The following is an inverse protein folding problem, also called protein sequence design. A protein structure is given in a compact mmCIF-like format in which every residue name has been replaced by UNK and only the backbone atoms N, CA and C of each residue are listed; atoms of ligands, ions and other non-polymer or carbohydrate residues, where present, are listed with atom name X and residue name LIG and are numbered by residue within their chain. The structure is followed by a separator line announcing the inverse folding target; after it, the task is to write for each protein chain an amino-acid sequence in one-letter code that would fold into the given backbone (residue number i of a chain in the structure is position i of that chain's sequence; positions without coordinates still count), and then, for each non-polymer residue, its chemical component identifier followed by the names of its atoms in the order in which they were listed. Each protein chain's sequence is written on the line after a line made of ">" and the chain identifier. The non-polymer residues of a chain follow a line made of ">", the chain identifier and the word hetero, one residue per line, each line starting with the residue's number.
data_IF_006095332106
#
_entry.id   IF_006095332106
#
_cell.length_a   1.000
_cell.length_b   1.000
_cell.length_c   1.000
_cell.angle_alpha   90.00
_cell.angle_beta   90.00
_cell.angle_gamma   90.00
#
_symmetry.space_group_name_H-M   'P 1'
#
loop_
_entity.id
_entity.type
_entity.pdbx_description
1 polymer ?
#
# COMPACT_ATOMS: atom_id res chain seq x y z
N UNK A 1 -3.06 -4.72 -18.45
CA UNK A 1 -3.96 -4.54 -17.06
C UNK A 1 -2.90 -4.01 -16.41
N UNK A 2 -3.07 -2.90 -15.53
CA UNK A 2 -2.68 -1.97 -14.29
C UNK A 2 -2.29 -2.95 -13.22
N UNK A 3 -0.95 -2.42 -12.75
CA UNK A 3 -0.92 -3.05 -11.20
C UNK A 3 -2.20 -2.71 -10.11
N UNK A 4 -2.43 -1.73 -10.32
CA UNK A 4 -3.78 -1.66 -9.46
C UNK A 4 -4.96 -2.76 -9.70
N UNK A 5 -5.50 -2.80 -10.47
CA UNK A 5 -6.25 -3.69 -11.18
C UNK A 5 -5.74 -5.07 -10.58
N UNK A 6 -4.68 -5.71 -10.99
CA UNK A 6 -4.33 -6.71 -10.15
C UNK A 6 -3.95 -6.58 -8.73
N UNK A 7 -3.61 -5.71 -7.99
CA UNK A 7 -4.12 -5.79 -6.61
C UNK A 7 -5.39 -5.83 -6.26
N UNK A 8 -6.14 -5.29 -6.81
CA UNK A 8 -7.93 -5.30 -6.29
C UNK A 8 -7.77 -6.30 -6.73
N UNK A 9 -7.60 -7.10 -7.78
CA UNK A 9 -8.48 -8.44 -8.00
C UNK A 9 -7.51 -9.28 -6.93
N UNK A 10 -6.61 -9.29 -6.11
CA UNK A 10 -6.05 -9.74 -5.32
C UNK A 10 -7.00 -9.82 -3.66
N UNK A 11 -7.15 -8.57 -3.50
CA UNK A 11 -7.87 -7.92 -2.55
C UNK A 11 -9.37 -9.04 -2.91
N UNK A 12 -9.97 -9.06 -4.43
CA UNK A 12 -11.06 -9.36 -3.98
C UNK A 12 -11.06 -11.15 -3.98
N UNK A 13 -10.11 -11.69 -4.21
CA UNK A 13 -9.67 -13.32 -3.59
C UNK A 13 -9.74 -13.35 -2.38
N UNK A 14 -8.92 -12.40 -1.17
CA UNK A 14 -9.05 -12.16 -0.40
C UNK A 14 -9.97 -12.04 0.87
N UNK A 15 -10.37 -11.12 0.39
CA UNK A 15 -12.18 -11.41 0.62
C UNK A 15 -13.07 -12.71 0.64
N UNK A 16 -12.64 -13.72 0.08
CA UNK A 16 -13.25 -14.35 0.30
C UNK A 16 -12.39 -15.87 1.13
N UNK A 17 -11.35 -15.41 1.55
CA UNK A 17 -10.51 -16.28 2.90
C UNK A 17 -10.34 -14.99 4.14
N UNK A 18 -11.18 -14.11 3.92
CA UNK A 18 -11.18 -13.30 4.85
C UNK A 18 -11.06 -14.03 6.59
N UNK A 19 -11.89 -15.00 6.62
CA UNK A 19 -11.36 -15.57 8.12
C UNK A 19 -10.06 -15.97 8.30
N UNK A 20 -9.12 -17.00 7.78
CA UNK A 20 -8.09 -17.35 7.29
C UNK A 20 -6.96 -16.19 7.29
N UNK A 21 -7.23 -15.12 6.67
CA UNK A 21 -6.07 -14.11 6.33
C UNK A 21 -6.64 -12.72 6.63
N UNK A 22 -7.37 -12.48 8.35
CA UNK A 22 -8.14 -11.40 8.63
C UNK A 22 -7.42 -9.98 8.84
N UNK A 23 -5.74 -9.93 8.84
CA UNK A 23 -4.88 -8.86 8.72
C UNK A 23 -4.73 -8.63 7.90
N UNK A 24 -4.24 -9.51 6.30
CA UNK A 24 -3.97 -9.10 5.03
C UNK A 24 -5.45 -8.52 4.53
N UNK A 25 -6.59 -9.36 4.80
CA UNK A 25 -7.82 -9.05 4.17
C UNK A 25 -8.12 -7.60 4.45
N UNK A 26 -8.34 -7.13 6.03
CA UNK A 26 -8.84 -5.85 6.39
C UNK A 26 -7.22 -4.96 5.79
N UNK A 27 -6.56 -5.23 6.09
CA UNK A 27 -5.12 -3.81 5.77
C UNK A 27 -4.83 -3.78 4.33
N UNK A 28 -4.69 -4.91 3.35
CA UNK A 28 -4.81 -4.64 1.98
C UNK A 28 -5.53 -3.83 1.69
N UNK A 29 -6.84 -3.43 2.10
CA UNK A 29 -8.08 -3.34 1.66
C UNK A 29 -7.64 -1.84 1.42
N UNK A 30 -7.37 -1.48 2.85
CA UNK A 30 -7.52 0.08 3.56
C UNK A 30 -6.39 0.28 2.76
N UNK A 31 -5.05 0.04 2.05
CA UNK A 31 -4.08 0.19 1.89
C UNK A 31 -4.06 1.00 0.34
N UNK A 32 -5.17 -0.19 -0.52
CA UNK A 32 -5.16 0.24 -1.86
C UNK A 32 -6.32 0.97 -2.10
N UNK A 33 -7.05 1.58 -0.64
CA UNK A 33 -8.28 3.03 -1.03
C UNK A 33 -7.62 3.62 -0.77
N UNK A 34 -6.79 4.12 0.25
CA UNK A 34 -5.68 5.03 0.31
C UNK A 34 -4.90 5.10 -0.99
N UNK A 35 -4.29 3.84 -1.46
CA UNK A 35 -3.00 4.70 -2.51
C UNK A 35 -3.82 5.00 -3.89
N UNK A 36 -5.39 4.64 -4.49
CA UNK A 36 -5.86 4.85 -5.34
C UNK A 36 -6.24 6.24 -5.19
N UNK A 37 -6.90 6.85 -3.61
CA UNK A 37 -7.57 8.11 -3.49
C UNK A 37 -6.23 9.07 -3.93
N UNK A 38 -4.88 8.88 -3.14
CA UNK A 38 -3.69 9.28 -3.01
C UNK A 38 -3.59 10.11 -4.68
N UNK A 39 -3.42 8.70 -5.52
CA UNK A 39 -3.36 9.04 -6.93
C UNK A 39 -3.46 9.83 -7.86
N UNK A 40 -5.39 9.65 -7.53
CA UNK A 40 -6.29 10.64 -8.05
C UNK A 40 -6.27 12.01 -7.71
N UNK A 41 -6.03 12.30 -6.17
CA UNK A 41 -5.68 13.68 -6.10
C UNK A 41 -4.73 14.27 -6.46
N UNK A 42 -3.02 13.47 -6.23
CA UNK A 42 -2.18 14.01 -7.14
C UNK A 42 -2.32 14.36 -8.49
N UNK A 43 -3.12 13.37 -9.30
CA UNK A 43 -2.84 13.68 -10.47
C UNK A 43 -4.24 15.19 -10.89
N UNK A 44 -4.71 14.60 -10.33
CA UNK A 44 -6.16 16.04 -10.14
C UNK A 44 -5.55 17.26 -10.20
N UNK A 45 -4.66 17.53 -9.28
CA UNK A 45 -3.60 19.09 -9.09
C UNK A 45 -2.38 18.70 -9.62
N UNK A 46 -1.60 18.11 -10.26
CA UNK A 46 -0.48 18.13 -10.75
C UNK A 46 -0.56 18.83 -12.15
N UNK A 47 -1.20 18.98 -12.57
CA UNK A 47 -1.36 20.82 -13.51
C UNK A 47 -1.56 21.86 -13.20
N UNK A 48 -2.06 21.98 -12.26
CA UNK A 48 -2.33 23.40 -11.41
C UNK A 48 -1.25 23.79 -10.03
N UNK A 49 -0.73 22.13 -10.16
CA UNK A 49 0.97 22.77 -8.64
C UNK A 49 2.02 22.57 -9.71
N UNK A 50 3.27 22.64 -10.13
CA UNK A 50 4.35 22.01 -10.82
C UNK A 50 4.92 21.58 -9.65
N UNK A 51 4.95 22.15 -8.36
CA UNK A 51 5.74 21.94 -7.23
C UNK A 51 5.20 20.61 -6.30
N UNK A 52 4.27 20.21 -7.25
CA UNK A 52 3.30 18.87 -5.77
C UNK A 52 4.54 17.57 -6.59
N UNK A 53 4.34 17.65 -7.69
CA UNK A 53 5.57 16.58 -8.00
C UNK A 53 6.82 16.03 -7.48
N UNK A 54 7.69 17.24 -7.12
CA UNK A 54 8.54 17.22 -6.20
C UNK A 54 8.73 17.16 -4.44
N UNK A 55 7.30 17.82 -4.24
CA UNK A 55 6.66 17.34 -2.86
C UNK A 55 6.38 16.25 -2.61
N UNK A 56 5.57 15.28 -3.54
CA UNK A 56 4.98 14.51 -2.99
C UNK A 56 5.94 13.18 -3.05
N UNK A 57 6.86 12.78 -3.87
CA UNK A 57 7.57 12.11 -4.64
C UNK A 57 7.92 10.47 -3.81
N UNK A 58 8.84 11.21 -2.66
CA UNK A 58 9.40 10.22 -2.07
C UNK A 58 8.07 9.42 -1.22
N UNK A 59 6.88 10.46 -0.36
CA UNK A 59 6.17 10.07 0.72
C UNK A 59 5.07 8.81 -0.94
N UNK A 60 4.74 9.06 -1.87
CA UNK A 60 4.18 8.63 -2.62
C UNK A 60 4.56 7.17 -3.29
N UNK A 61 6.09 7.08 -2.95
CA UNK A 61 7.15 6.34 -3.73
C UNK A 61 6.99 5.71 -2.62
N UNK A 62 6.95 5.68 -1.15
CA UNK A 62 6.81 4.90 -0.11
C UNK A 62 5.37 4.36 0.02
N UNK A 63 4.13 4.88 -0.36
CA UNK A 63 3.14 4.41 -0.08
C UNK A 63 3.10 3.33 -1.52
N UNK A 64 3.53 3.51 -2.72
CA UNK A 64 3.66 2.36 -3.22
C UNK A 64 4.04 1.12 -3.02
N UNK A 65 5.22 1.62 -2.88
CA UNK A 65 6.37 0.25 -2.11
C UNK A 65 5.77 -0.72 -0.94
N UNK A 66 4.49 0.55 -0.21
CA UNK A 66 4.15 -0.35 0.93
C UNK A 66 2.99 -1.10 0.19
N UNK A 67 2.08 -0.94 -0.33
CA UNK A 67 0.81 -1.76 -0.92
C UNK A 67 1.71 -2.64 -1.99
N UNK A 68 2.36 -2.53 -2.44
CA UNK A 68 2.82 -3.48 -3.58
C UNK A 68 3.81 -4.55 -2.68
N UNK A 69 4.10 -4.13 -1.58
CA UNK A 69 4.89 -5.60 -0.61
C UNK A 69 3.55 -6.19 0.17
N UNK A 70 2.47 -5.49 0.51
CA UNK A 70 1.66 -6.03 1.08
C UNK A 70 0.61 -6.87 -0.29
N UNK A 71 1.11 -6.88 -1.28
CA UNK A 71 0.21 -7.18 -2.45
C UNK A 71 1.04 -8.73 -2.79
N UNK A 72 2.08 -8.35 -2.74
CA UNK A 72 3.16 -9.80 -3.39
C UNK A 72 3.09 -10.37 -1.75
N UNK A 73 2.64 -10.38 -0.27
CA UNK A 73 2.73 -11.06 0.58
C UNK A 73 1.20 -11.84 0.71
N UNK A 74 0.11 -10.85 0.16
CA UNK A 74 -1.06 -11.91 -0.05
C UNK A 74 -1.11 -12.65 -1.36
N UNK A 75 -0.72 -12.59 -2.57
CA UNK A 75 -0.07 -13.43 -2.74
C UNK A 75 0.31 -14.92 -2.65
N UNK A 76 1.48 -14.52 -1.51
CA UNK A 76 2.59 -15.49 -0.86
C UNK A 76 1.64 -16.30 -0.16
N UNK A 77 0.79 -15.70 0.76
CA UNK A 77 -0.04 -16.40 1.16
C UNK A 77 -1.41 -16.77 0.88
N UNK A 78 -1.49 -16.66 -0.26
CA UNK A 78 -2.78 -17.66 -1.06
C UNK A 78 -1.91 -18.76 -1.36
N UNK A 79 -1.15 -18.72 -1.99
CA UNK A 79 0.05 -19.88 -2.57
C UNK A 79 0.38 -20.75 -1.18
N UNK A 80 0.77 -20.35 -0.02
CA UNK A 80 0.66 -21.23 0.91
C UNK A 80 -0.51 -22.14 1.60
N UNK A 81 -1.07 -21.41 2.05
CA UNK A 81 -2.88 -21.82 2.24
C UNK A 81 -2.72 -23.13 1.05
N UNK A 82 -3.13 -23.21 -0.16
CA UNK A 82 -2.92 -24.39 -0.95
C UNK A 82 -2.17 -25.72 -1.25
N UNK A 83 -1.16 -24.57 0.12
CA UNK A 83 0.03 -25.95 -0.32
C UNK A 83 0.68 -26.25 1.14
N UNK A 84 0.04 -26.09 2.13
CA UNK A 84 0.11 -26.41 3.47
C UNK A 84 -0.02 -27.57 4.09
N UNK A 85 -0.26 -28.98 3.40
CA UNK A 85 -0.51 -30.46 3.54
C UNK A 85 1.24 -30.97 2.91
N UNK A 86 1.52 -29.84 1.87
CA UNK A 86 2.64 -30.41 1.25
C UNK A 86 4.35 -30.13 2.37
N UNK A 87 4.05 -29.09 3.16
CA UNK A 87 5.08 -28.69 4.42
C UNK A 87 4.68 -27.61 4.75
N UNK A 88 3.77 -28.22 6.21
CA UNK A 88 3.03 -27.40 7.20
C UNK A 88 4.07 -26.17 7.90
N UNK A 89 5.24 -26.48 8.15
CA UNK A 89 6.03 -25.50 8.88
C UNK A 89 6.84 -24.52 8.45
N UNK A 90 7.09 -24.72 6.58
CA UNK A 90 7.23 -23.68 5.64
C UNK A 90 6.13 -22.45 5.41
N UNK A 91 5.16 -23.19 4.93
CA UNK A 91 3.99 -22.59 4.60
C UNK A 91 3.16 -22.14 5.61
N UNK A 92 3.22 -22.51 6.62
CA UNK A 92 2.59 -21.67 8.09
C UNK A 92 3.54 -20.72 8.15
N UNK A 93 4.24 -20.79 8.05
CA UNK A 93 6.02 -19.90 8.54
C UNK A 93 5.24 -18.22 7.32
N UNK A 94 5.27 -18.72 6.13
CA UNK A 94 4.97 -17.35 5.10
C UNK A 94 3.53 -17.37 5.43
N UNK A 95 2.26 -17.45 5.80
CA UNK A 95 1.21 -17.03 6.37
C UNK A 95 1.50 -15.88 7.38
N UNK A 96 2.33 -16.49 8.62
CA UNK A 96 2.62 -15.75 9.65
C UNK A 96 3.15 -14.90 9.27
N UNK A 97 3.83 -14.95 8.52
CA UNK A 97 5.29 -13.63 7.60
C UNK A 97 3.71 -12.45 6.95
N UNK A 98 3.33 -12.79 6.42
CA UNK A 98 2.17 -12.29 5.11
C UNK A 98 0.91 -11.10 6.45
N UNK A 99 0.75 -12.11 7.24
CA UNK A 99 -0.28 -11.16 8.19
C UNK A 99 0.56 -10.36 9.66
N UNK A 100 1.94 -10.68 9.62
CA UNK A 100 2.59 -9.89 10.60
C UNK A 100 2.88 -8.35 9.40
N UNK A 101 3.17 -8.78 8.00
CA UNK A 101 3.32 -7.97 7.00
C UNK A 101 2.13 -6.67 7.48
N UNK A 102 1.25 -7.15 7.32
CA UNK A 102 -0.25 -6.95 6.90
C UNK A 102 -0.78 -5.92 8.67
N UNK A 103 0.07 -6.26 9.61
CA UNK A 103 -0.70 -6.20 10.96
C UNK A 103 0.48 -4.32 11.44
N UNK A 104 2.01 -5.07 10.83
CA UNK A 104 2.60 -3.84 10.92
C UNK A 104 3.57 -3.13 10.26
N UNK A 105 3.26 -3.59 8.95
CA UNK A 105 3.81 -2.00 7.71
C UNK A 105 2.46 -1.92 6.72
N UNK A 106 1.60 -2.82 6.95
CA UNK A 106 0.79 -1.91 5.58
C UNK A 106 0.23 -0.83 6.48
N UNK A 107 0.06 -0.69 7.53
CA UNK A 107 -0.56 0.56 8.00
C UNK A 107 0.06 2.10 7.83
N UNK A 108 1.10 1.66 7.72
CA UNK A 108 2.25 2.90 7.31
C UNK A 108 1.80 3.52 5.94
N UNK A 109 0.98 2.74 5.34
CA UNK A 109 0.54 3.42 3.80
C UNK A 109 -0.41 4.77 4.06
N UNK A 110 -1.16 4.71 4.94
CA UNK A 110 -1.77 5.73 5.73
C UNK A 110 -1.41 6.95 5.91
N UNK A 111 -0.28 7.25 6.69
CA UNK A 111 0.42 8.00 6.67
C UNK A 111 1.39 8.51 5.57
N UNK A 112 1.72 7.90 4.85
CA UNK A 112 2.16 7.96 3.36
C UNK A 112 1.36 8.36 2.55
N UNK A 113 0.25 8.10 2.15
CA UNK A 113 -0.46 8.63 1.60
C UNK A 113 -1.29 10.36 1.75
N UNK A 114 -1.39 10.59 3.81
CA UNK A 114 -1.56 11.64 3.94
C UNK A 114 -0.79 12.46 3.73
N UNK A 115 0.78 12.64 3.85
CA UNK A 115 2.16 13.25 3.30
C UNK A 115 2.01 13.47 1.75
N UNK A 116 1.48 12.06 1.05
CA UNK A 116 1.85 12.72 -0.22
C UNK A 116 0.92 13.02 -0.90
N UNK A 117 -0.18 13.62 0.14
CA UNK A 117 -1.42 14.60 0.08
C UNK A 117 -1.23 15.94 -0.13
N UNK A 118 -0.29 16.29 1.13
CA UNK A 118 -0.24 17.66 1.80
C UNK A 118 -0.02 18.75 0.66
N UNK A 119 0.28 19.75 1.31
CA UNK A 119 -0.04 21.17 0.44
C UNK A 119 1.75 21.22 -0.41
N UNK A 120 1.68 21.48 -1.46
CA UNK A 120 3.11 21.96 -1.77
C UNK A 120 3.45 23.18 -1.25
N UNK A 121 3.14 23.92 -1.10
CA UNK A 121 3.11 25.04 -0.31
C UNK A 121 3.94 24.89 0.89
N UNK A 122 3.62 23.88 1.85
CA UNK A 122 4.55 23.82 2.84
C UNK A 122 5.91 23.36 2.34
N UNK A 123 6.22 22.90 1.53
CA UNK A 123 7.24 22.36 1.55
C UNK A 123 8.32 23.19 0.28
N UNK A 124 7.32 24.41 -0.12
CA UNK A 124 8.28 25.75 -0.99
C UNK A 124 8.04 27.15 -0.48
N UNK A 125 7.71 27.12 1.01
CA UNK A 125 7.06 28.24 1.37
C UNK A 125 8.36 28.92 1.91
N UNK A 126 9.27 28.45 2.35
CA UNK A 126 10.89 29.39 2.88
C UNK A 126 11.05 29.98 1.88
N UNK A 127 11.41 31.38 2.40
CA UNK A 127 12.21 32.50 1.88
C UNK A 127 13.70 32.44 1.75
N UNK A 128 14.51 33.01 0.73
CA UNK A 128 15.93 32.49 0.95
C UNK A 128 16.33 33.03 2.25
N UNK A 129 15.19 34.52 2.45
CA UNK A 129 16.09 35.21 4.01
C UNK A 129 15.54 34.65 4.98
N UNK A 130 14.73 33.64 5.19
CA UNK A 130 14.38 32.43 6.41
C UNK A 130 15.44 31.47 6.83
N UNK A 131 16.42 31.43 5.78
CA UNK A 131 17.27 30.42 6.26
C UNK A 131 18.70 30.77 6.81
#
# INVERSE_FOLDING_TARGET
>A
MSVMAEVEATVKQLQTESNSLPQLTAELTTALDQWQKASLDITGRVMDDVDLVGACSVNYLMLCGTVLGGWLMAKSALVAMEKTSEDPDFYGAKIITAEFYAAHILPRAGAYATAATADSQLTMGLKEEQF
#
